data_IF_831777916225
#
_entry.id   IF_831777916225
#
_cell.length_a   1.000
_cell.length_b   1.000
_cell.length_c   1.000
_cell.angle_alpha   90.00
_cell.angle_beta   90.00
_cell.angle_gamma   90.00
#
_symmetry.space_group_name_H-M   'P 1'
#
loop_
_entity.id
_entity.type
_entity.pdbx_description
1 polymer ?
#
# COMPACT_ATOMS: atom_id res chain seq x y z
N UNK A 1 -1.36 -19.07 6.70
CA UNK A 1 -1.10 -17.87 6.32
C UNK A 1 -2.48 -17.23 5.59
N UNK A 2 -2.89 -16.39 5.65
CA UNK A 2 -3.77 -16.15 4.69
C UNK A 2 -2.89 -15.07 3.03
N UNK A 3 -3.06 -15.65 1.85
CA UNK A 3 -2.29 -15.61 0.86
C UNK A 3 -3.34 -13.98 0.47
N UNK A 4 -4.04 -13.34 1.14
CA UNK A 4 -4.11 -12.25 0.98
C UNK A 4 -3.47 -10.92 1.63
N UNK A 5 -3.23 -11.40 3.37
CA UNK A 5 -2.24 -10.58 3.19
C UNK A 5 -0.67 -10.35 3.24
N UNK A 6 -0.42 -11.75 2.09
CA UNK A 6 1.04 -11.75 1.68
C UNK A 6 1.02 -10.77 0.67
N UNK A 7 -0.22 -10.98 -0.58
CA UNK A 7 -0.22 -10.25 -2.09
C UNK A 7 -0.03 -8.59 -1.35
N UNK A 8 -1.22 -7.96 -0.23
CA UNK A 8 -1.19 -7.20 0.53
C UNK A 8 -0.03 -6.33 0.95
N UNK A 9 0.59 -6.95 1.89
CA UNK A 9 2.24 -6.43 2.05
C UNK A 9 3.19 -6.23 0.93
N UNK A 10 3.38 -7.40 0.00
CA UNK A 10 3.95 -7.28 -1.21
C UNK A 10 3.80 -6.14 -2.04
N UNK A 11 2.28 -5.41 -2.32
CA UNK A 11 2.43 -4.69 -3.24
C UNK A 11 2.31 -3.35 -2.28
N UNK A 12 1.88 -3.23 -0.95
CA UNK A 12 2.41 -2.08 -0.48
C UNK A 12 4.16 -1.70 -0.57
N UNK A 13 4.50 -2.79 0.30
CA UNK A 13 5.84 -2.59 0.19
C UNK A 13 6.90 -1.92 -1.14
N UNK A 14 5.86 -3.18 -2.20
CA UNK A 14 6.61 -2.20 -3.64
C UNK A 14 6.33 -1.12 -4.13
N UNK A 15 5.41 -0.61 -3.89
CA UNK A 15 4.93 0.94 -4.21
C UNK A 15 5.37 1.68 -3.09
N UNK A 16 5.57 1.60 -1.77
CA UNK A 16 6.38 2.56 -1.17
C UNK A 16 7.75 3.02 -1.37
N UNK A 17 8.12 1.55 -1.34
CA UNK A 17 10.05 1.45 -2.28
C UNK A 17 10.13 2.12 -3.53
N UNK A 18 9.11 1.93 -4.36
CA UNK A 18 9.56 2.69 -5.74
C UNK A 18 8.76 4.22 -5.32
N UNK A 19 7.96 4.43 -4.81
CA UNK A 19 7.55 5.88 -4.65
C UNK A 19 9.08 6.72 -4.49
N UNK A 20 9.67 5.80 -2.60
CA UNK A 20 10.70 6.91 -2.29
C UNK A 20 12.19 6.81 -3.18
N UNK A 21 11.98 5.98 -4.09
CA UNK A 21 13.39 5.67 -4.47
C UNK A 21 12.69 6.72 -5.79
N UNK A 22 11.61 7.05 -6.71
CA UNK A 22 11.56 8.22 -7.33
C UNK A 22 11.45 9.21 -6.59
N UNK A 23 11.57 9.42 -5.32
CA UNK A 23 11.55 10.97 -4.90
C UNK A 23 12.84 10.98 -4.84
N UNK A 24 13.58 10.08 -4.75
CA UNK A 24 15.07 10.33 -4.38
C UNK A 24 16.18 11.11 -5.84
N UNK A 25 15.28 9.95 -6.92
CA UNK A 25 16.03 10.13 -7.84
C UNK A 25 15.57 10.81 -8.98
N UNK A 26 14.21 11.32 -9.01
CA UNK A 26 13.83 12.41 -10.16
C UNK A 26 13.26 13.55 -9.17
N UNK A 27 12.27 13.94 -8.40
CA UNK A 27 11.96 15.14 -7.63
C UNK A 27 11.66 14.82 -6.16
N UNK A 28 12.00 15.35 -5.20
CA UNK A 28 11.40 15.29 -4.09
C UNK A 28 9.69 15.35 -3.50
N UNK A 29 9.12 16.05 -4.37
CA UNK A 29 7.85 16.26 -4.44
C UNK A 29 7.01 14.80 -4.36
N UNK A 30 7.67 13.54 -4.95
CA UNK A 30 7.36 12.27 -4.94
C UNK A 30 7.30 11.89 -3.59
N UNK A 31 8.06 12.35 -2.84
CA UNK A 31 7.51 11.61 -1.21
C UNK A 31 5.82 11.73 -0.72
N UNK A 32 5.42 12.54 -0.85
CA UNK A 32 4.23 12.78 -1.05
C UNK A 32 3.17 11.51 -1.18
N UNK A 33 3.82 10.86 -2.14
CA UNK A 33 3.10 9.21 -2.59
C UNK A 33 3.63 8.32 -1.17
N UNK A 34 4.47 7.95 -1.12
CA UNK A 34 4.79 6.91 -0.24
C UNK A 34 3.87 8.20 1.30
N UNK A 35 4.54 8.92 1.51
CA UNK A 35 3.82 10.04 2.73
C UNK A 35 2.43 9.92 2.80
N UNK A 36 1.26 9.88 1.77
CA UNK A 36 -0.44 9.75 1.82
C UNK A 36 -0.81 8.13 1.88
N UNK A 37 0.22 6.97 0.97
CA UNK A 37 0.02 5.68 1.45
C UNK A 37 0.72 5.61 3.22
N UNK A 38 1.70 5.93 3.20
CA UNK A 38 2.02 5.49 5.05
C UNK A 38 0.85 6.11 6.19
N UNK A 39 0.50 7.01 5.72
CA UNK A 39 -1.14 7.66 6.53
C UNK A 39 -1.76 7.01 6.03
N UNK A 40 -2.23 6.32 5.10
CA UNK A 40 -3.26 5.26 4.60
C UNK A 40 -3.13 4.22 5.42
N UNK A 41 -2.12 3.45 5.33
CA UNK A 41 -2.21 2.18 6.39
C UNK A 41 -1.85 2.24 7.82
N UNK A 42 -1.56 3.44 7.90
CA UNK A 42 -1.38 4.17 9.52
C UNK A 42 -3.20 3.80 10.03
N UNK A 43 -3.93 4.55 8.87
CA UNK A 43 -5.13 4.90 9.49
C UNK A 43 -5.59 3.68 9.03
N UNK A 44 -5.51 2.19 8.11
CA UNK A 44 -5.88 1.46 8.44
C UNK A 44 -5.44 0.42 9.88
N UNK A 45 -4.19 1.01 9.85
CA UNK A 45 -4.34 0.04 11.37
C UNK A 45 -4.85 0.40 12.28
N UNK A 46 -5.47 1.23 12.36
CA UNK A 46 -6.25 1.90 13.49
C UNK A 46 -7.59 2.05 13.34
N UNK A 47 -8.39 2.29 12.09
CA UNK A 47 -9.70 2.05 11.87
C UNK A 47 -9.96 0.52 11.37
N UNK A 48 -9.13 -0.78 10.94
CA UNK A 48 -9.27 -1.73 9.93
C UNK A 48 -9.54 -2.15 8.79
N UNK A 49 -9.70 -0.68 7.71
CA UNK A 49 -10.27 -0.59 6.77
C UNK A 49 -9.11 0.32 5.63
N UNK A 50 -8.71 -1.12 5.05
CA UNK A 50 -7.18 -0.77 4.02
C UNK A 50 -8.03 -0.97 2.50
N UNK A 51 -7.91 0.43 1.80
CA UNK A 51 -8.75 0.12 0.29
C UNK A 51 -8.09 -0.76 -0.18
N UNK A 52 -6.65 -0.90 -0.56
CA UNK A 52 -6.30 -1.91 -0.94
C UNK A 52 -6.87 -3.28 -0.53
N UNK A 53 -7.17 -3.91 0.67
CA UNK A 53 -8.20 -5.13 0.75
C UNK A 53 -9.33 -5.17 0.11
N UNK A 54 -9.91 -3.79 0.57
CA UNK A 54 -11.73 -3.99 -0.58
C UNK A 54 -11.47 -4.28 -2.06
N UNK A 55 -10.30 -4.05 -2.57
CA UNK A 55 -9.90 -3.80 -3.86
C UNK A 55 -9.09 -5.27 -4.00
N UNK A 56 -8.46 -5.89 -3.11
CA UNK A 56 -8.51 -7.51 -3.51
C UNK A 56 -9.46 -8.22 -3.13
N UNK A 57 -10.52 -8.06 -2.52
CA UNK A 57 -11.52 -8.80 -1.95
C UNK A 57 -12.42 -8.55 -3.33
N UNK A 58 -12.41 -7.60 -4.08
CA UNK A 58 -13.05 -7.53 -5.24
C UNK A 58 -12.69 -8.18 -6.46
N UNK A 59 -10.94 -8.34 -6.48
CA UNK A 59 -10.53 -8.50 -7.85
C UNK A 59 -10.26 -9.97 -7.79
N UNK A 60 -9.86 -10.84 -6.52
CA UNK A 60 -9.83 -11.94 -6.05
C UNK A 60 -10.85 -12.32 -5.18
N UNK A 61 -11.99 -13.00 -5.71
CA UNK A 61 -12.95 -13.30 -4.64
C UNK A 61 -12.26 -14.65 -4.63
N UNK A 62 -11.81 -15.20 -3.28
CA UNK A 62 -11.69 -16.68 -2.93
C UNK A 62 -13.02 -16.93 -2.56
N UNK A 63 -13.51 -18.09 -2.94
CA UNK A 63 -14.52 -19.19 -3.06
C UNK A 63 -14.18 -19.69 -1.21
#
# INVERSE_FOLDING_TARGET
MNTKRKLHDGIVGAVLTAGSLLAYYIDPLWILVPGVLGVTLLQSGMTGFCPLYYILDKTCPSE
#
